data_IF_886408800700
#
_entry.id   IF_886408800700
#
_cell.length_a   1.000
_cell.length_b   1.000
_cell.length_c   1.000
_cell.angle_alpha   90.00
_cell.angle_beta   90.00
_cell.angle_gamma   90.00
#
_symmetry.space_group_name_H-M   'P 1'
#
loop_
_entity.id
_entity.type
_entity.pdbx_description
1 polymer ?
#
# COMPACT_ATOMS: atom_id res chain seq x y z
N UNK A 1 0.20 5.57 -17.04
CA UNK A 1 1.01 5.62 -15.96
C UNK A 1 1.10 6.08 -14.79
N UNK A 2 1.63 5.78 -13.96
CA UNK A 2 1.42 5.68 -12.38
C UNK A 2 1.21 7.08 -11.88
N UNK A 3 0.63 7.52 -10.94
CA UNK A 3 0.47 8.96 -10.25
C UNK A 3 1.91 9.52 -9.56
N UNK A 4 2.01 10.24 -9.19
CA UNK A 4 3.16 10.96 -8.29
C UNK A 4 2.44 11.43 -7.10
N UNK A 5 2.77 10.43 -5.96
CA UNK A 5 2.43 10.77 -4.83
C UNK A 5 3.37 11.13 -4.07
N UNK A 6 3.21 12.72 -3.36
CA UNK A 6 3.85 13.19 -2.11
C UNK A 6 3.65 13.35 -1.02
N UNK A 7 2.17 12.91 -0.72
CA UNK A 7 1.68 12.61 0.91
C UNK A 7 0.83 11.40 0.63
N UNK A 8 1.27 10.56 1.54
CA UNK A 8 -0.02 9.35 1.77
C UNK A 8 -0.89 9.86 3.51
N UNK A 9 -2.16 9.60 3.67
CA UNK A 9 -2.47 10.03 4.57
C UNK A 9 -3.98 9.12 4.91
N UNK A 10 -3.56 8.55 6.34
CA UNK A 10 -3.98 7.30 6.91
C UNK A 10 -5.33 8.55 7.87
N UNK A 11 -6.65 7.69 7.51
CA UNK A 11 -8.22 8.42 8.47
C UNK A 11 -8.12 7.36 9.62
N UNK A 12 -8.83 7.91 10.71
CA UNK A 12 -8.81 7.03 12.04
C UNK A 12 -9.38 5.77 11.37
N UNK A 13 -10.19 5.49 10.90
CA UNK A 13 -11.04 4.34 10.31
C UNK A 13 -10.18 3.33 9.92
N UNK A 14 -9.62 3.77 8.67
CA UNK A 14 -8.79 3.02 7.97
C UNK A 14 -7.43 2.71 8.51
N UNK A 15 -6.73 3.32 9.85
CA UNK A 15 -6.26 2.83 11.11
C UNK A 15 -6.28 1.75 11.69
N UNK A 16 -7.91 2.21 12.08
CA UNK A 16 -8.22 0.60 12.99
C UNK A 16 -8.02 -0.51 12.27
N UNK A 17 -8.75 -0.46 10.89
CA UNK A 17 -9.09 -1.36 9.97
C UNK A 17 -7.90 -2.31 9.96
N UNK A 18 -7.26 -1.54 9.66
CA UNK A 18 -5.55 -2.07 9.34
C UNK A 18 -4.99 -2.96 10.75
N UNK A 19 -5.21 -2.61 11.93
CA UNK A 19 -4.74 -3.02 13.19
C UNK A 19 -5.63 -4.34 13.35
N UNK A 20 -6.89 -3.99 13.21
CA UNK A 20 -7.92 -5.10 13.51
C UNK A 20 -7.97 -6.51 13.01
N UNK A 21 -7.65 -5.81 11.46
CA UNK A 21 -8.07 -7.01 10.32
C UNK A 21 -6.98 -7.78 9.78
N UNK A 22 -5.42 -7.11 9.68
CA UNK A 22 -4.53 -7.33 9.39
C UNK A 22 -3.26 -6.76 10.62
N UNK A 23 -3.18 -6.69 11.44
CA UNK A 23 -2.14 -6.25 12.60
C UNK A 23 -1.41 -5.27 11.79
N UNK A 24 -1.76 -4.68 11.03
CA UNK A 24 -0.41 -3.85 10.50
C UNK A 24 -0.74 -1.98 11.50
N UNK A 25 0.51 -1.93 11.93
CA UNK A 25 -0.28 -0.29 12.51
C UNK A 25 0.43 0.75 11.22
N UNK A 26 -0.34 1.63 11.53
CA UNK A 26 -0.54 2.89 10.77
C UNK A 26 0.97 3.01 10.23
N UNK A 27 1.68 3.55 11.11
CA UNK A 27 3.20 3.73 10.74
C UNK A 27 4.02 3.05 9.75
N UNK A 28 3.68 1.84 10.23
CA UNK A 28 4.34 0.35 9.23
C UNK A 28 3.93 0.82 7.78
N UNK A 29 2.88 0.74 7.21
CA UNK A 29 1.99 1.15 6.25
C UNK A 29 2.98 2.38 5.72
N UNK A 30 2.59 3.59 6.02
CA UNK A 30 3.45 4.84 5.97
C UNK A 30 4.66 4.60 5.93
N UNK A 31 5.52 3.98 6.65
CA UNK A 31 7.13 3.38 6.03
C UNK A 31 7.21 2.17 4.73
N UNK A 32 6.11 1.47 4.53
CA UNK A 32 6.03 1.03 3.54
C UNK A 32 5.95 1.90 2.17
N UNK A 33 5.23 2.13 2.23
CA UNK A 33 4.65 3.77 0.97
C UNK A 33 6.16 4.66 0.39
N UNK A 34 7.12 4.69 1.67
CA UNK A 34 7.94 5.44 1.08
C UNK A 34 9.47 4.27 0.98
N UNK A 35 9.21 3.13 0.88
CA UNK A 35 9.96 2.16 0.84
C UNK A 35 10.30 1.75 -1.03
N UNK A 36 8.98 2.75 -1.99
CA UNK A 36 9.46 2.04 -3.20
C UNK A 36 8.05 3.30 -3.82
N UNK A 37 8.74 3.44 -5.09
CA UNK A 37 7.83 4.29 -6.02
C UNK A 37 7.28 3.78 -6.97
N UNK A 38 7.02 2.80 -6.86
CA UNK A 38 6.20 1.31 -7.98
C UNK A 38 4.65 1.51 -7.34
N UNK A 39 3.74 1.55 -8.16
CA UNK A 39 2.32 1.58 -7.88
C UNK A 39 1.94 0.76 -9.06
N UNK A 40 0.94 -0.10 -8.64
CA UNK A 40 -0.11 -0.57 -9.72
C UNK A 40 -1.26 -0.67 -9.57
N UNK A 41 -2.12 -0.45 -10.83
CA UNK A 41 -3.23 -0.29 -10.90
C UNK A 41 -3.96 -1.59 -10.29
N UNK A 42 -5.47 -1.22 -9.41
CA UNK A 42 -5.87 -2.97 -9.41
C UNK A 42 -7.21 -2.84 -10.15
N UNK A 43 -7.97 -4.00 -10.65
CA UNK A 43 -9.03 -4.29 -11.32
C UNK A 43 -10.31 -3.95 -10.60
N UNK A 44 -10.44 -3.83 -9.27
CA UNK A 44 -11.00 -3.82 -8.54
C UNK A 44 -11.82 -2.25 -8.70
N UNK A 45 -13.47 -1.96 -8.93
CA UNK A 45 -13.94 -0.92 -8.43
C UNK A 45 -14.21 -0.16 -10.18
N UNK A 46 -13.55 -0.71 -11.03
CA UNK A 46 -14.15 -0.12 -12.23
C UNK A 46 -13.44 0.88 -13.11
N UNK A 47 -14.30 1.42 -14.15
CA UNK A 47 -13.27 2.38 -14.66
C UNK A 47 -12.83 4.27 -13.94
N UNK A 48 -13.43 4.15 -13.07
CA UNK A 48 -13.56 5.42 -12.20
C UNK A 48 -12.34 4.82 -11.57
N UNK A 49 -12.09 3.85 -10.91
CA UNK A 49 -11.10 3.76 -9.58
C UNK A 49 -9.62 4.38 -9.70
N UNK A 50 -9.29 4.93 -8.65
CA UNK A 50 -8.10 5.28 -8.56
C UNK A 50 -7.19 4.77 -7.17
N UNK A 51 -7.56 3.27 -7.62
CA UNK A 51 -7.07 2.55 -6.88
C UNK A 51 -5.92 1.69 -6.81
N UNK A 52 -4.99 1.71 -6.31
CA UNK A 52 -3.58 1.08 -6.55
C UNK A 52 -3.32 0.51 -5.57
N UNK A 53 -2.36 -0.34 -5.65
CA UNK A 53 -1.34 -1.42 -4.77
C UNK A 53 0.06 -1.00 -4.53
N UNK A 54 0.72 -0.79 -3.61
CA UNK A 54 2.26 -0.97 -4.05
C UNK A 54 2.96 -2.18 -2.74
N UNK A 55 4.08 -2.96 -3.22
CA UNK A 55 4.39 -3.43 -2.83
C UNK A 55 5.45 -3.16 -1.69
N UNK A 56 5.68 -2.79 -0.53
CA UNK A 56 6.75 -2.07 0.18
C UNK A 56 7.27 -2.51 1.45
N UNK A 57 7.51 -1.79 2.10
CA UNK A 57 8.42 -2.75 3.49
C UNK A 57 8.84 -2.01 4.11
N UNK A 58 8.58 -2.23 5.85
CA UNK A 58 8.48 -1.06 6.84
C UNK A 58 9.42 -1.20 7.18
N UNK A 59 10.42 -0.23 7.72
CA UNK A 59 11.69 -0.28 8.40
C UNK A 59 12.30 -1.40 9.21
N UNK A 60 11.34 -2.24 9.88
CA UNK A 60 11.44 -3.08 10.04
C UNK A 60 11.62 -4.86 9.14
N UNK A 61 11.32 -4.56 8.22
CA UNK A 61 11.53 -5.75 7.14
C UNK A 61 10.46 -6.22 6.46
N UNK A 62 9.32 -5.65 7.35
CA UNK A 62 7.93 -6.43 7.31
C UNK A 62 7.75 -6.24 5.44
N UNK A 63 7.48 -7.05 4.58
CA UNK A 63 6.97 -7.15 3.45
C UNK A 63 5.13 -6.64 4.10
N UNK A 64 4.81 -5.77 2.99
CA UNK A 64 3.45 -5.07 3.20
C UNK A 64 2.83 -4.95 1.86
N UNK A 65 1.33 -4.88 1.59
CA UNK A 65 1.11 -4.70 0.58
C UNK A 65 -0.13 -3.62 0.84
N UNK A 66 0.40 -2.69 0.20
CA UNK A 66 -0.38 -1.13 0.82
C UNK A 66 -1.50 -1.29 -0.37
N UNK A 67 -2.55 -0.75 -0.03
CA UNK A 67 -3.52 -0.36 -1.00
C UNK A 67 -3.67 1.18 -0.87
N UNK A 68 -3.98 1.98 -1.57
CA UNK A 68 -4.08 3.60 -1.93
C UNK A 68 -5.53 3.94 -3.03
N UNK A 69 -5.51 4.79 -2.50
CA UNK A 69 -6.71 5.73 -3.29
C UNK A 69 -5.90 7.27 -3.65
N UNK A 70 -5.95 7.40 -4.81
CA UNK A 70 -5.35 8.49 -5.38
C UNK A 70 -6.45 9.78 -5.31
N UNK A 71 -5.83 10.92 -4.18
CA UNK A 71 -6.91 12.41 -4.28
C UNK A 71 -6.90 13.29 -5.36
N UNK A 72 -5.90 12.65 -6.15
CA UNK A 72 -5.45 14.25 -6.68
C UNK A 72 -4.33 14.87 -6.23
N UNK A 73 -3.77 15.66 -6.71
CA UNK A 73 -2.62 16.79 -6.71
C UNK A 73 -1.60 16.47 -5.51
N UNK A 74 -1.49 14.93 -6.13
CA UNK A 74 0.23 14.39 -5.20
C UNK A 74 -0.54 13.75 -3.86
N UNK A 75 -1.71 13.89 -3.21
CA UNK A 75 -2.27 13.30 -2.05
C UNK A 75 -2.49 11.67 -2.59
N UNK A 76 -2.74 10.83 -1.70
CA UNK A 76 -3.30 9.54 -1.35
C UNK A 76 -3.57 9.19 -0.51
N UNK A 77 -4.89 8.43 -0.07
CA UNK A 77 -5.48 8.08 1.23
C UNK A 77 -5.32 6.45 0.72
N UNK A 78 -4.42 6.19 1.95
CA UNK A 78 -4.11 4.96 2.33
C UNK A 78 -5.46 4.08 2.88
N UNK A 79 -6.01 2.82 1.98
CA UNK A 79 -7.22 2.33 2.37
C UNK A 79 -7.07 1.20 3.09
N UNK A 80 -5.96 0.52 3.39
CA UNK A 80 -5.64 -0.71 4.31
C UNK A 80 -4.24 -1.31 3.66
N UNK A 81 -3.27 -2.44 4.62
CA UNK A 81 -2.74 -2.90 4.26
C UNK A 81 -2.60 -4.04 5.10
N UNK A 82 -1.94 -4.89 4.09
CA UNK A 82 -1.44 -6.34 4.96
C UNK A 82 -0.06 -7.17 4.44
N UNK A 83 0.50 -7.87 5.21
CA UNK A 83 1.64 -8.89 4.80
C UNK A 83 1.82 -9.32 3.84
N UNK A 84 2.28 -9.67 3.11
CA UNK A 84 2.96 -10.63 2.42
C UNK A 84 3.00 -11.81 3.42
N UNK A 85 2.34 -12.76 2.68
CA UNK A 85 2.52 -14.10 3.79
C UNK A 85 2.16 -15.53 2.53
N UNK A 86 3.46 -16.17 3.15
CA UNK A 86 3.79 -17.50 2.06
C UNK A 86 4.33 -17.32 0.60
N UNK A 87 4.99 -18.24 0.76
CA UNK A 87 5.99 -18.65 -0.33
C UNK A 87 5.59 -17.67 -1.61
N UNK A 88 4.24 -17.58 -2.30
CA UNK A 88 4.12 -17.70 -3.54
C UNK A 88 3.65 -16.00 -3.23
N UNK A 89 3.18 -15.79 -2.43
CA UNK A 89 3.06 -14.12 -1.77
C UNK A 89 4.12 -13.03 -2.14
N UNK A 90 5.03 -14.05 -1.34
CA UNK A 90 6.04 -13.04 -0.83
C UNK A 90 6.72 -13.11 -1.98
N UNK A 91 7.30 -13.96 -3.12
CA UNK A 91 8.29 -14.20 -4.19
C UNK A 91 7.28 -13.10 -5.28
N UNK A 92 6.21 -12.70 -5.08
CA UNK A 92 5.16 -12.33 -6.09
C UNK A 92 5.75 -10.45 -5.67
N UNK A 93 5.22 -10.28 -4.01
CA UNK A 93 5.71 -9.01 -3.36
C UNK A 93 6.82 -8.54 -4.13
N UNK A 94 8.27 -9.28 -3.83
CA UNK A 94 9.67 -9.05 -4.27
C UNK A 94 9.45 -9.05 -5.75
N UNK A 95 9.30 -9.67 -6.49
CA UNK A 95 9.12 -8.83 -7.81
C UNK A 95 8.21 -7.65 -8.19
N UNK A 96 7.34 -7.56 -7.49
CA UNK A 96 6.63 -6.39 -7.90
C UNK A 96 7.39 -5.09 -7.52
N UNK A 97 8.24 -5.24 -6.26
CA UNK A 97 9.10 -4.35 -5.16
C UNK A 97 9.94 -3.91 -5.72
N UNK A 98 10.80 -4.93 -6.59
CA UNK A 98 11.77 -5.06 -7.51
C UNK A 98 13.49 -5.69 -6.44
N UNK A 99 12.98 -6.07 -5.13
CA UNK A 99 14.32 -6.95 -4.71
C UNK A 99 14.18 -8.46 -4.59
#
# INVERSE_FOLDING_TARGET
>A
MAPIIREFRVSPAAERHMFEKHGVEAFEALEAVESTERYYRTHAGGPKDRRYVLAGKSASGRRLWVAFDDEGNGFARIVTAREALGRRDVARHRRLKGD
#
